data_IF_717554516603
#
_entry.id   IF_717554516603
#
_cell.length_a   1.000
_cell.length_b   1.000
_cell.length_c   1.000
_cell.angle_alpha   90.00
_cell.angle_beta   90.00
_cell.angle_gamma   90.00
#
_symmetry.space_group_name_H-M   'P 1'
#
loop_
_entity.id
_entity.type
_entity.pdbx_description
1 polymer ?
#
# COMPACT_ATOMS: atom_id res chain seq x y z
N UNK A 1 11.89 -18.05 23.25
CA UNK A 1 11.19 -17.61 22.37
C UNK A 1 11.62 -15.94 22.98
N UNK A 2 11.77 -15.22 22.03
CA UNK A 2 12.33 -13.64 22.34
C UNK A 2 10.79 -13.43 22.51
N UNK A 3 10.55 -12.48 23.26
CA UNK A 3 9.62 -11.63 23.84
C UNK A 3 9.30 -10.52 22.79
N UNK A 4 8.41 -10.51 21.71
CA UNK A 4 8.29 -9.37 20.64
C UNK A 4 7.58 -8.46 21.20
N UNK A 5 7.26 -7.32 21.57
CA UNK A 5 6.60 -6.08 22.24
C UNK A 5 6.05 -5.50 20.75
N UNK A 6 4.57 -5.17 20.75
CA UNK A 6 4.13 -4.69 19.83
C UNK A 6 3.72 -3.17 19.87
N UNK A 7 4.22 -2.35 19.61
CA UNK A 7 3.67 -1.08 20.09
C UNK A 7 2.91 -0.60 18.99
N UNK A 8 1.66 0.75 19.40
CA UNK A 8 0.84 0.97 18.80
C UNK A 8 1.77 2.73 18.48
N UNK A 9 2.13 2.77 17.65
CA UNK A 9 2.61 4.59 17.24
C UNK A 9 1.72 5.02 16.72
N UNK A 10 1.46 6.36 17.29
CA UNK A 10 -0.09 7.14 17.64
C UNK A 10 0.31 8.69 16.35
N UNK A 11 1.69 8.89 16.25
CA UNK A 11 2.12 9.69 14.84
C UNK A 11 3.80 9.75 14.81
N UNK A 12 3.92 9.93 13.67
CA UNK A 12 4.68 9.91 13.12
C UNK A 12 5.43 11.41 13.00
N UNK A 13 6.91 11.76 13.55
CA UNK A 13 7.89 12.57 12.48
C UNK A 13 7.94 12.68 11.04
N UNK A 14 8.24 13.49 10.42
CA UNK A 14 8.27 13.77 9.17
C UNK A 14 9.41 13.15 8.60
N UNK A 15 10.45 13.12 9.16
CA UNK A 15 11.72 12.33 9.03
C UNK A 15 11.57 10.67 9.28
N UNK A 16 10.69 10.16 10.31
CA UNK A 16 10.62 9.09 10.36
C UNK A 16 9.76 8.18 9.03
N UNK A 17 8.75 9.35 9.26
CA UNK A 17 8.14 8.98 7.68
C UNK A 17 8.76 8.60 6.75
N UNK A 18 9.48 9.47 6.37
CA UNK A 18 10.26 9.58 4.97
C UNK A 18 11.35 8.43 5.29
N UNK A 19 11.90 8.07 6.03
CA UNK A 19 13.05 6.75 6.45
C UNK A 19 12.35 5.28 6.27
N UNK A 20 10.98 5.70 6.96
CA UNK A 20 9.71 4.21 6.85
C UNK A 20 8.99 3.84 5.57
N UNK A 21 9.67 5.45 4.59
CA UNK A 21 8.75 5.34 3.00
C UNK A 21 10.06 4.64 2.20
N UNK A 22 10.98 4.95 2.66
CA UNK A 22 12.62 4.46 2.13
C UNK A 22 12.84 3.30 1.89
N UNK A 23 12.27 2.57 3.45
CA UNK A 23 12.66 1.30 3.48
C UNK A 23 11.28 0.38 3.16
N UNK A 24 9.83 0.76 3.12
CA UNK A 24 8.81 0.08 2.33
C UNK A 24 8.74 0.12 1.04
N UNK A 25 10.02 0.91 0.35
CA UNK A 25 10.37 0.81 -0.90
C UNK A 25 10.84 -0.19 -1.25
N UNK A 26 12.35 -0.17 -0.54
CA UNK A 26 13.09 -1.05 -0.48
C UNK A 26 12.42 -2.55 -0.40
N UNK A 27 11.73 -2.79 0.58
CA UNK A 27 11.25 -4.05 0.60
C UNK A 27 10.32 -4.67 -0.43
N UNK A 28 9.74 -3.72 -1.62
CA UNK A 28 8.82 -3.86 -2.35
C UNK A 28 9.77 -4.27 -3.83
N UNK A 29 10.59 -3.30 -4.08
CA UNK A 29 11.57 -3.82 -4.54
C UNK A 29 12.49 -4.99 -4.34
N UNK A 30 12.44 -5.38 -3.09
CA UNK A 30 12.99 -7.19 -2.96
C UNK A 30 11.36 -8.19 -3.01
N UNK A 31 11.10 -7.75 -3.30
CA UNK A 31 9.61 -8.70 -4.10
C UNK A 31 8.60 -8.80 -2.88
N UNK A 32 8.71 -8.28 -1.79
CA UNK A 32 7.50 -8.32 -0.76
C UNK A 32 6.31 -7.45 -0.57
N UNK A 33 5.11 -8.07 -0.07
CA UNK A 33 4.09 -7.39 -0.04
C UNK A 33 3.77 -6.52 0.93
N UNK A 34 3.51 -4.95 1.07
CA UNK A 34 3.35 -4.43 2.32
C UNK A 34 1.70 -4.40 2.38
N UNK A 35 0.82 -4.34 3.34
CA UNK A 35 -0.48 -5.37 3.92
C UNK A 35 -0.64 -4.23 5.15
N UNK A 36 -2.37 -3.49 5.23
CA UNK A 36 -2.50 -2.89 6.37
C UNK A 36 -3.44 -3.64 6.90
N UNK A 37 -2.77 -3.93 8.19
CA UNK A 37 -4.42 -4.73 8.94
C UNK A 37 -5.05 -3.76 9.76
N UNK A 38 -6.49 -4.53 10.21
CA UNK A 38 -7.27 -4.27 10.38
C UNK A 38 -7.01 -4.20 12.52
N UNK A 39 -7.51 -3.01 13.44
CA UNK A 39 -8.38 -2.12 12.90
C UNK A 39 -7.29 -1.03 12.25
N UNK A 40 -7.89 -0.34 11.19
CA UNK A 40 -7.40 0.92 10.97
C UNK A 40 -8.23 2.05 11.42
N UNK A 41 -7.61 3.02 12.53
CA UNK A 41 -8.13 3.90 12.88
C UNK A 41 -7.68 5.22 11.65
N UNK A 42 -8.51 5.79 11.31
CA UNK A 42 -8.36 6.46 9.87
C UNK A 42 -7.73 8.06 10.45
N UNK A 43 -6.06 8.09 10.53
CA UNK A 43 -5.32 8.60 10.94
C UNK A 43 -4.72 9.39 9.56
N UNK A 44 -4.60 8.94 8.81
CA UNK A 44 -4.14 9.07 7.15
C UNK A 44 -3.34 8.72 7.04
N UNK A 45 -2.60 7.79 7.88
CA UNK A 45 -1.22 7.14 7.61
C UNK A 45 -1.02 6.69 6.29
N UNK A 46 -1.65 5.87 5.79
CA UNK A 46 -1.77 4.82 4.26
C UNK A 46 -1.34 6.13 3.25
N UNK A 47 -2.38 7.00 3.62
CA UNK A 47 -2.53 7.93 2.86
C UNK A 47 -1.28 8.93 2.98
N UNK A 48 -0.10 9.47 3.91
CA UNK A 48 0.59 9.95 3.80
C UNK A 48 1.80 8.99 3.56
N UNK A 49 1.67 7.19 3.69
CA UNK A 49 3.03 6.60 2.97
C UNK A 49 2.66 6.52 1.57
N UNK A 50 1.63 6.89 0.65
CA UNK A 50 1.23 6.68 -0.54
C UNK A 50 2.00 7.69 -1.23
N UNK A 51 1.50 9.14 -0.73
CA UNK A 51 2.11 10.49 -1.06
C UNK A 51 3.92 10.37 -0.75
N UNK A 52 4.16 9.95 0.13
CA UNK A 52 5.71 10.00 0.22
C UNK A 52 6.82 8.98 -0.61
N UNK A 53 5.76 8.04 -1.09
CA UNK A 53 6.54 6.64 -2.15
C UNK A 53 6.49 7.56 -3.61
N UNK A 54 5.23 8.15 -3.75
CA UNK A 54 5.04 9.54 -5.29
C UNK A 54 5.72 10.36 -5.12
N UNK A 55 6.03 10.74 -3.87
CA UNK A 55 6.98 12.06 -4.05
C UNK A 55 8.93 11.15 -4.77
N UNK A 56 9.02 10.03 -3.48
CA UNK A 56 10.19 9.61 -3.85
C UNK A 56 10.33 8.60 -4.95
N UNK A 57 9.49 8.38 -5.63
CA UNK A 57 9.25 7.51 -7.27
C UNK A 57 9.44 8.76 -7.93
N UNK A 58 8.95 9.90 -7.96
CA UNK A 58 9.26 11.05 -8.65
C UNK A 58 10.53 11.59 -8.71
N UNK A 59 11.25 11.04 -7.28
CA UNK A 59 13.12 11.87 -7.34
C UNK A 59 13.47 10.58 -7.47
N UNK A 60 13.13 9.46 -7.93
CA UNK A 60 13.78 8.44 -8.70
C UNK A 60 13.87 8.71 -10.64
N UNK A 61 12.84 9.61 -10.52
CA UNK A 61 13.21 9.29 -12.21
C UNK A 61 11.92 8.29 -12.85
N UNK A 62 10.59 7.94 -12.06
CA UNK A 62 9.98 7.27 -12.38
C UNK A 62 8.77 8.02 -12.72
N UNK A 63 7.98 7.46 -13.83
CA UNK A 63 7.05 7.97 -14.51
C UNK A 63 5.35 7.29 -13.96
N UNK A 64 5.26 6.13 -13.69
CA UNK A 64 4.94 5.59 -13.65
C UNK A 64 4.36 4.31 -12.49
N UNK A 65 3.24 4.38 -11.35
CA UNK A 65 3.01 3.73 -10.44
C UNK A 65 2.06 2.53 -10.73
N UNK A 66 2.30 1.17 -10.52
CA UNK A 66 1.19 0.54 -10.82
C UNK A 66 1.00 -0.25 -9.68
N UNK A 67 -0.04 -0.84 -8.90
CA UNK A 67 -0.59 -1.26 -8.03
C UNK A 67 -2.13 -2.50 -8.50
N UNK A 68 -1.81 -3.75 -6.93
CA UNK A 68 -2.83 -4.45 -7.37
C UNK A 68 -3.42 -4.60 -6.01
N UNK A 69 -4.75 -4.95 -6.29
CA UNK A 69 -5.04 -5.24 -4.64
C UNK A 69 -7.08 -6.05 -4.96
N UNK A 70 -7.02 -7.00 -3.68
CA UNK A 70 -8.25 -7.54 -4.02
C UNK A 70 -9.50 -7.02 -3.94
N UNK A 71 -10.57 -7.34 -4.52
CA UNK A 71 -11.86 -6.82 -4.70
C UNK A 71 -12.50 -6.37 -3.38
N UNK A 72 -12.67 -5.06 -3.16
CA UNK A 72 -13.45 -4.97 -1.94
C UNK A 72 -12.53 -4.77 -0.34
N UNK A 73 -11.52 -4.65 -0.77
CA UNK A 73 -10.57 -4.19 0.13
C UNK A 73 -10.38 -2.88 0.20
N UNK A 74 -9.49 -1.97 1.26
CA UNK A 74 -9.84 -1.17 1.93
C UNK A 74 -9.22 -0.21 0.39
N UNK A 75 -8.26 -0.77 0.36
CA UNK A 75 -7.15 -0.15 -0.37
C UNK A 75 -7.58 0.59 -1.81
N UNK A 76 -8.63 -0.24 -2.64
CA UNK A 76 -9.53 0.34 -3.83
C UNK A 76 -10.27 1.50 -3.67
N UNK A 77 -10.92 2.01 -2.04
CA UNK A 77 -10.83 3.27 -1.82
C UNK A 77 -9.92 4.21 -1.46
N UNK A 78 -9.09 3.44 -1.13
CA UNK A 78 -7.97 4.78 -0.85
C UNK A 78 -6.89 5.32 -2.00
N UNK A 79 -6.86 3.82 -3.22
CA UNK A 79 -5.94 4.72 -4.55
C UNK A 79 -7.12 5.23 -5.22
N UNK A 80 -8.20 4.88 -5.23
CA UNK A 80 -9.10 6.14 -5.93
C UNK A 80 -9.50 7.13 -5.57
N UNK A 81 -9.16 7.76 -3.94
CA UNK A 81 -9.13 9.18 -3.57
C UNK A 81 -7.52 9.59 -3.65
N UNK A 82 -6.51 9.04 -4.02
CA UNK A 82 -5.49 9.39 -4.20
C UNK A 82 -5.16 9.66 -5.89
N UNK A 83 -6.73 9.45 -7.05
CA UNK A 83 -6.21 9.82 -8.17
C UNK A 83 -5.64 8.49 -8.95
N UNK A 84 -5.77 7.60 -8.17
CA UNK A 84 -5.43 6.48 -9.34
C UNK A 84 -6.31 5.67 -9.93
N UNK A 85 -5.84 4.82 -11.66
CA UNK A 85 -7.38 4.72 -12.76
C UNK A 85 -7.05 3.24 -12.56
N UNK A 86 -8.31 2.70 -12.55
CA UNK A 86 -8.43 1.28 -12.51
C UNK A 86 -8.28 0.90 -13.97
N UNK A 87 -7.44 -0.28 -14.28
CA UNK A 87 -6.49 -0.66 -15.07
C UNK A 87 -7.12 -1.98 -16.03
N UNK A 88 -8.01 -2.60 -14.58
CA UNK A 88 -8.64 -3.74 -15.30
C UNK A 88 -8.45 -4.50 -14.23
N UNK A 89 -9.48 -5.94 -14.45
CA UNK A 89 -9.39 -6.66 -13.38
C UNK A 89 -9.54 -8.08 -14.27
N UNK A 90 -8.81 -9.18 -13.02
CA UNK A 90 -8.61 -10.57 -13.15
C UNK A 90 -9.51 -11.01 -12.25
N UNK A 91 -10.73 -12.04 -12.37
CA UNK A 91 -11.08 -12.70 -11.74
C UNK A 91 -10.69 -13.96 -10.94
N UNK A 92 -10.92 -14.33 -10.10
CA UNK A 92 -10.58 -15.60 -9.52
C UNK A 92 -9.25 -15.95 -9.34
N UNK A 93 -8.80 -15.01 -8.99
CA UNK A 93 -7.26 -15.05 -8.56
C UNK A 93 -6.75 -15.15 -7.13
N UNK A 94 -7.33 -14.40 -6.15
CA UNK A 94 -6.81 -14.07 -4.99
C UNK A 94 -7.42 -14.49 -4.30
N UNK A 95 -6.76 -15.97 -3.69
CA UNK A 95 -7.31 -16.80 -2.86
C UNK A 95 -7.41 -16.06 -1.37
N UNK A 96 -8.52 -15.74 -0.83
CA UNK A 96 -8.80 -15.77 0.48
C UNK A 96 -8.89 -16.73 1.46
N UNK A 97 -8.61 -16.40 2.66
CA UNK A 97 -8.26 -17.82 3.85
C UNK A 97 -9.52 -18.43 4.14
N UNK A 98 -10.57 -18.29 3.60
CA UNK A 98 -11.88 -19.30 3.42
C UNK A 98 -11.95 -20.33 2.35
N UNK A 99 -10.56 -20.45 1.19
CA UNK A 99 -10.67 -20.86 -0.07
C UNK A 99 -11.18 -20.25 -1.21
N UNK A 100 -12.19 -19.49 -0.91
CA UNK A 100 -12.87 -18.21 -2.09
C UNK A 100 -11.94 -17.62 -3.00
N UNK A 101 -12.17 -17.79 -4.43
CA UNK A 101 -11.15 -16.33 -5.22
C UNK A 101 -12.45 -15.79 -5.52
N UNK A 102 -11.50 -14.49 -5.01
CA UNK A 102 -11.67 -12.90 -5.36
C UNK A 102 -11.44 -12.39 -5.99
N UNK A 103 -11.39 -11.27 -7.43
CA UNK A 103 -10.85 -10.93 -8.37
C UNK A 103 -9.70 -9.94 -7.65
N UNK A 104 -8.52 -9.56 -8.46
CA UNK A 104 -7.60 -9.00 -8.17
C UNK A 104 -7.95 -7.72 -9.22
N UNK A 105 -7.78 -6.33 -8.62
CA UNK A 105 -7.96 -5.21 -9.45
C UNK A 105 -6.56 -4.17 -9.75
N UNK A 106 -6.20 -4.06 -10.82
CA UNK A 106 -5.33 -3.44 -10.74
C UNK A 106 -5.17 -2.05 -11.21
N UNK A 107 -4.17 -1.14 -10.60
CA UNK A 107 -4.77 0.72 -10.68
C UNK A 107 -3.43 1.01 -11.05
N UNK A 108 -3.25 2.41 -11.61
CA UNK A 108 -2.29 3.45 -12.01
C UNK A 108 -2.35 4.11 -12.21
N UNK A 109 -1.41 5.34 -11.87
CA UNK A 109 -0.99 6.75 -11.92
C UNK A 109 0.11 7.31 -12.65
N UNK A 110 -0.03 7.89 -13.29
CA UNK A 110 1.20 8.45 -14.17
C UNK A 110 1.61 9.55 -12.74
N UNK A 111 2.96 9.58 -12.68
CA UNK A 111 3.73 10.29 -11.45
C UNK A 111 4.61 11.61 -12.05
#
# INVERSE_FOLDING_TARGET
>A
MNDHEIIEINSLEDNVLEELSDLLIDIVEDGASIGFLPPFRKKGIAKALMVTLENRAKMEGRSLLILDTRAGDLSNILYRSLGYMEAGRIPNIAQSADGSLDATIFYYKLI
#
